data_IF_804876825331
#
_entry.id   IF_804876825331
#
_cell.length_a   1.000
_cell.length_b   1.000
_cell.length_c   1.000
_cell.angle_alpha   90.00
_cell.angle_beta   90.00
_cell.angle_gamma   90.00
#
_symmetry.space_group_name_H-M   'P 1'
#
loop_
_entity.id
_entity.type
_entity.pdbx_description
1 polymer ?
#
# COMPACT_ATOMS: atom_id res chain seq x y z
N UNK A 1 35.42 -6.00 15.07
CA UNK A 1 35.36 -6.70 13.79
C UNK A 1 34.43 -6.36 12.75
N UNK A 2 35.20 -6.47 11.42
CA UNK A 2 34.40 -6.00 9.62
C UNK A 2 33.04 -5.07 9.75
N UNK A 3 33.20 -3.91 10.13
CA UNK A 3 32.53 -2.92 8.42
C UNK A 3 33.53 -3.28 7.36
N UNK A 4 32.05 -3.68 6.34
CA UNK A 4 32.31 -3.60 5.04
C UNK A 4 31.01 -3.08 4.31
N UNK A 5 31.49 -1.96 4.14
CA UNK A 5 31.41 -1.16 2.31
C UNK A 5 30.35 -2.00 1.81
N UNK A 6 29.19 -0.57 1.79
CA UNK A 6 28.06 -0.40 0.63
C UNK A 6 28.34 0.37 -0.60
N UNK A 7 29.91 0.57 -1.56
CA UNK A 7 29.95 1.56 -2.20
C UNK A 7 30.10 0.75 -3.62
N UNK A 8 29.47 -0.76 -3.96
CA UNK A 8 30.06 -1.10 -5.20
C UNK A 8 28.83 -0.86 -6.39
N UNK A 9 27.73 -0.75 -6.20
CA UNK A 9 26.61 -0.55 -6.60
C UNK A 9 26.30 0.37 -7.96
N UNK A 10 26.81 1.47 -7.47
CA UNK A 10 26.21 2.76 -8.24
C UNK A 10 27.22 3.15 -9.26
N UNK A 11 28.21 2.40 -9.44
CA UNK A 11 29.59 2.46 -10.44
C UNK A 11 29.57 2.28 -11.35
N UNK A 12 28.90 0.97 -11.76
CA UNK A 12 28.95 -0.23 -12.79
C UNK A 12 27.75 0.29 -13.97
N UNK A 13 27.24 1.04 -13.79
CA UNK A 13 26.18 1.48 -14.81
C UNK A 13 26.55 3.05 -15.38
N UNK A 14 27.56 3.79 -14.63
CA UNK A 14 27.77 4.73 -15.50
C UNK A 14 29.41 4.69 -16.45
N UNK A 15 29.94 3.44 -16.47
CA UNK A 15 31.38 2.67 -17.25
C UNK A 15 30.42 2.13 -18.44
N UNK A 16 29.57 1.25 -18.63
CA UNK A 16 28.93 0.71 -19.79
C UNK A 16 28.58 1.69 -20.93
N UNK A 17 27.89 2.91 -20.51
CA UNK A 17 26.77 3.61 -21.84
C UNK A 17 28.30 4.84 -22.38
N UNK A 18 29.48 4.71 -21.63
CA UNK A 18 30.55 5.24 -22.21
C UNK A 18 31.41 3.55 -23.10
N UNK A 19 32.00 3.00 -23.18
CA UNK A 19 32.21 2.05 -24.17
C UNK A 19 31.27 1.77 -25.36
N UNK A 20 30.00 1.45 -25.17
CA UNK A 20 28.85 1.14 -25.92
C UNK A 20 28.98 2.38 -27.32
N UNK A 21 29.40 3.58 -27.16
CA UNK A 21 29.09 4.36 -28.17
C UNK A 21 30.41 4.12 -29.24
N UNK A 22 31.30 3.49 -28.54
CA UNK A 22 32.68 3.63 -29.55
C UNK A 22 32.83 2.27 -30.38
N UNK A 23 32.52 1.39 -29.82
CA UNK A 23 32.35 -0.19 -30.78
C UNK A 23 31.15 0.00 -31.39
N UNK A 24 30.13 0.97 -31.85
CA UNK A 24 29.29 0.65 -32.85
C UNK A 24 29.53 0.76 -33.83
N UNK A 25 30.35 2.18 -33.99
CA UNK A 25 30.61 3.09 -35.15
C UNK A 25 31.83 2.41 -35.97
N UNK A 26 32.47 0.92 -35.56
CA UNK A 26 33.72 0.08 -36.08
C UNK A 26 33.31 -0.89 -37.04
N UNK A 27 32.39 -1.56 -36.52
CA UNK A 27 31.87 -2.60 -37.11
C UNK A 27 30.56 -2.78 -38.07
N UNK A 28 30.73 -1.78 -38.76
CA UNK A 28 29.09 -1.82 -40.14
C UNK A 28 30.17 -1.14 -41.44
N UNK A 29 31.58 -1.94 -41.68
CA UNK A 29 32.45 -2.20 -42.83
C UNK A 29 32.13 -3.15 -43.42
N UNK A 30 32.03 -3.72 -44.29
CA UNK A 30 32.13 -5.03 -44.94
C UNK A 30 30.92 -6.58 -44.43
N UNK A 31 30.02 -6.58 -45.70
CA UNK A 31 29.86 -7.34 -46.43
C UNK A 31 28.56 -7.01 -47.66
N UNK A 32 28.82 -6.93 -48.67
CA UNK A 32 28.59 -7.19 -49.48
C UNK A 32 28.04 -7.55 -50.65
N UNK A 33 26.01 -8.21 -50.92
CA UNK A 33 25.89 -9.57 -51.47
C UNK A 33 24.47 -8.95 -52.31
N UNK A 34 24.75 -8.37 -53.60
CA UNK A 34 23.78 -7.80 -54.52
C UNK A 34 22.66 -8.63 -54.40
N UNK A 35 21.39 -8.35 -53.85
CA UNK A 35 20.43 -8.89 -54.66
C UNK A 35 19.37 -7.45 -54.88
N UNK A 36 18.80 -7.85 -56.33
CA UNK A 36 18.38 -6.54 -56.87
C UNK A 36 16.61 -6.14 -55.85
N UNK A 37 17.51 -4.95 -54.78
CA UNK A 37 15.93 -4.52 -54.30
C UNK A 37 15.41 -3.87 -55.69
N UNK A 38 13.60 -3.60 -55.48
CA UNK A 38 13.07 -2.73 -55.94
C UNK A 38 13.40 -1.29 -55.67
N UNK A 39 13.72 -0.57 -56.44
CA UNK A 39 14.24 0.92 -56.87
C UNK A 39 13.07 1.43 -55.03
N UNK A 40 13.52 2.65 -54.42
CA UNK A 40 13.12 3.37 -53.85
C UNK A 40 11.76 3.83 -54.29
N UNK A 41 10.92 3.95 -54.49
CA UNK A 41 10.19 5.21 -55.41
C UNK A 41 10.15 6.42 -54.68
N UNK A 42 10.56 7.58 -54.95
CA UNK A 42 10.60 8.81 -54.45
C UNK A 42 9.49 9.52 -53.83
N UNK A 43 9.74 8.84 -52.47
CA UNK A 43 8.47 9.79 -51.63
C UNK A 43 8.11 11.07 -51.91
N UNK A 44 7.34 11.89 -52.62
CA UNK A 44 7.40 12.78 -52.67
C UNK A 44 7.50 14.15 -51.15
N UNK A 45 8.37 14.95 -51.55
CA UNK A 45 9.17 15.82 -50.00
C UNK A 45 8.07 16.45 -49.24
N UNK A 46 6.86 16.97 -50.07
CA UNK A 46 5.33 17.16 -49.38
C UNK A 46 4.60 16.21 -48.00
N UNK A 47 5.19 14.67 -48.77
CA UNK A 47 4.64 13.94 -47.87
C UNK A 47 5.75 13.66 -46.44
N UNK A 48 7.05 13.48 -47.04
CA UNK A 48 7.57 13.52 -45.40
C UNK A 48 7.69 14.57 -44.55
N UNK A 49 7.24 15.88 -45.19
CA UNK A 49 7.24 16.91 -44.37
C UNK A 49 5.87 16.93 -43.93
N UNK A 50 4.62 16.03 -44.53
CA UNK A 50 3.76 16.61 -43.95
C UNK A 50 3.64 15.19 -42.98
N UNK A 51 4.25 13.98 -42.45
CA UNK A 51 4.10 13.07 -41.61
C UNK A 51 5.17 13.59 -40.62
N UNK A 52 5.92 14.72 -40.61
CA UNK A 52 6.91 14.98 -39.74
C UNK A 52 5.77 16.31 -38.70
N UNK A 53 5.25 17.26 -39.26
CA UNK A 53 4.61 17.62 -38.78
C UNK A 53 3.50 17.27 -37.66
N UNK A 54 2.68 16.11 -38.35
CA UNK A 54 1.99 14.89 -37.83
C UNK A 54 2.17 14.32 -36.62
N UNK A 55 3.87 14.13 -36.83
CA UNK A 55 4.30 13.41 -35.34
C UNK A 55 4.65 14.45 -34.30
N UNK A 56 5.23 15.89 -35.12
CA UNK A 56 4.90 17.16 -34.14
C UNK A 56 3.91 17.36 -32.87
N UNK A 57 2.26 17.43 -33.82
CA UNK A 57 1.35 18.15 -33.32
C UNK A 57 0.80 16.48 -31.99
N UNK A 58 1.59 15.20 -32.88
CA UNK A 58 1.09 14.11 -31.72
C UNK A 58 2.08 14.12 -30.58
N UNK A 59 3.08 14.68 -30.66
CA UNK A 59 4.14 14.43 -29.34
C UNK A 59 3.34 16.24 -28.27
N UNK A 60 2.84 17.11 -29.52
CA UNK A 60 2.44 17.97 -28.47
C UNK A 60 1.08 17.85 -27.71
N UNK A 61 0.57 17.07 -28.25
CA UNK A 61 -0.78 16.30 -27.86
C UNK A 61 -0.70 15.31 -26.36
N UNK A 62 0.49 14.87 -26.95
CA UNK A 62 0.74 13.96 -25.68
C UNK A 62 1.46 14.54 -24.35
N UNK A 63 2.18 15.75 -24.78
CA UNK A 63 2.57 16.16 -23.76
C UNK A 63 1.20 16.97 -22.80
N UNK A 64 0.66 17.47 -23.29
CA UNK A 64 -0.23 18.05 -22.79
C UNK A 64 -1.35 17.35 -22.29
N UNK A 65 -1.30 16.06 -22.81
CA UNK A 65 -2.24 15.36 -21.71
C UNK A 65 -1.42 14.69 -20.54
N UNK A 66 0.22 14.77 -20.19
CA UNK A 66 1.09 14.57 -19.67
C UNK A 66 0.82 15.63 -18.48
N UNK A 67 0.77 16.76 -19.08
CA UNK A 67 0.81 18.05 -17.87
C UNK A 67 -0.62 17.67 -17.09
N UNK A 68 -1.84 17.40 -17.93
CA UNK A 68 -3.12 17.49 -17.68
C UNK A 68 -3.18 16.12 -16.14
N UNK A 69 -2.67 15.49 -16.48
CA UNK A 69 -2.12 14.50 -15.80
C UNK A 69 -1.65 14.22 -14.47
N UNK A 70 -0.52 15.39 -14.49
CA UNK A 70 0.19 15.73 -13.47
C UNK A 70 -0.56 16.78 -12.18
N UNK A 71 -1.29 17.43 -12.79
CA UNK A 71 -2.09 18.76 -12.43
C UNK A 71 -3.31 17.57 -11.52
N UNK A 72 -3.92 16.91 -12.28
CA UNK A 72 -4.84 15.81 -11.48
C UNK A 72 -4.60 15.54 -10.70
N UNK A 73 -3.27 14.91 -10.68
CA UNK A 73 -2.60 13.94 -9.91
C UNK A 73 -1.88 14.99 -8.33
N UNK A 74 -1.92 16.51 -8.60
CA UNK A 74 -1.46 17.19 -7.50
C UNK A 74 -2.68 17.94 -6.83
N UNK A 75 -4.00 17.73 -7.80
CA UNK A 75 -4.80 18.02 -7.06
C UNK A 75 -5.63 16.94 -5.92
N UNK A 76 -5.71 15.78 -6.70
CA UNK A 76 -5.61 14.67 -5.83
C UNK A 76 -5.24 14.46 -4.16
N UNK A 77 -3.79 14.72 -4.79
CA UNK A 77 -2.28 14.78 -3.31
C UNK A 77 -3.17 16.05 -2.66
N UNK A 78 -3.46 17.24 -3.06
CA UNK A 78 -3.92 18.44 -2.15
C UNK A 78 -5.19 17.82 -0.92
N UNK A 79 -5.95 16.95 -2.37
CA UNK A 79 -7.68 16.99 -1.35
C UNK A 79 -7.43 15.78 -0.20
N UNK A 80 -6.02 14.78 -0.77
CA UNK A 80 -5.98 13.80 0.44
C UNK A 80 -5.36 14.25 1.80
N UNK A 81 -4.27 15.20 1.45
CA UNK A 81 -3.91 16.19 2.52
C UNK A 81 -4.87 16.62 3.36
N UNK A 82 -5.86 17.43 2.77
CA UNK A 82 -6.76 17.96 3.76
C UNK A 82 -7.53 17.12 4.43
N UNK A 83 -7.90 16.26 3.59
CA UNK A 83 -8.69 14.88 4.32
C UNK A 83 -7.42 14.46 5.73
N UNK A 84 -6.75 14.30 5.71
CA UNK A 84 -5.71 13.70 6.42
C UNK A 84 -5.50 15.02 7.91
N UNK A 85 -5.76 16.07 7.45
CA UNK A 85 -5.45 17.19 8.43
C UNK A 85 -6.70 17.24 9.31
N UNK A 86 -7.97 16.94 8.36
CA UNK A 86 -9.53 16.55 9.36
C UNK A 86 -9.40 15.66 9.98
N UNK A 87 -8.98 14.32 9.77
CA UNK A 87 -9.02 12.95 10.66
C UNK A 87 -7.88 13.26 11.43
N UNK A 88 -6.88 13.92 11.61
CA UNK A 88 -6.09 13.96 13.00
C UNK A 88 -6.53 15.09 13.68
N UNK A 89 -7.30 16.16 13.39
CA UNK A 89 -8.29 16.93 14.62
C UNK A 89 -9.00 16.14 14.55
N UNK A 90 -10.07 15.37 14.42
CA UNK A 90 -10.96 14.49 15.09
C UNK A 90 -10.38 13.52 15.65
N UNK A 91 -9.35 12.78 15.60
CA UNK A 91 -8.58 12.43 16.37
C UNK A 91 -8.17 13.27 17.60
N UNK A 92 -7.35 14.01 17.60
CA UNK A 92 -7.10 14.75 18.42
C UNK A 92 -8.40 15.02 19.32
N UNK A 93 -9.67 15.93 19.17
CA UNK A 93 -10.89 16.03 19.62
C UNK A 93 -11.23 14.64 20.26
N UNK A 94 -10.98 13.48 20.18
CA UNK A 94 -11.50 12.44 20.64
C UNK A 94 -10.30 11.70 22.20
N UNK A 95 -8.80 11.99 21.05
CA UNK A 95 -8.24 12.23 22.63
C UNK A 95 -8.54 12.88 23.83
N UNK A 96 -8.57 14.15 23.64
CA UNK A 96 -9.31 15.26 24.47
C UNK A 96 -10.53 15.06 25.37
N UNK A 97 -11.74 14.21 24.48
CA UNK A 97 -13.00 13.95 25.24
C UNK A 97 -12.51 12.87 26.68
N UNK A 98 -11.60 11.76 25.99
CA UNK A 98 -10.90 10.35 26.56
C UNK A 98 -10.19 11.40 27.64
N UNK A 99 -9.27 12.14 27.47
CA UNK A 99 -8.22 12.58 28.66
C UNK A 99 -9.22 13.33 29.88
N UNK A 100 -10.73 14.10 29.08
CA UNK A 100 -11.53 14.72 30.07
C UNK A 100 -12.63 13.65 31.18
N UNK A 101 -12.79 12.45 30.08
CA UNK A 101 -13.47 11.38 30.78
C UNK A 101 -12.77 11.05 31.83
N UNK A 102 -10.92 10.46 31.79
CA UNK A 102 -10.27 10.17 32.92
C UNK A 102 -9.57 11.27 34.25
N UNK A 103 -10.03 12.24 33.66
CA UNK A 103 -10.17 13.64 34.66
C UNK A 103 -11.39 13.75 35.82
N UNK A 104 -12.44 13.07 35.03
CA UNK A 104 -13.93 13.29 35.85
C UNK A 104 -13.77 11.80 36.88
N UNK A 105 -13.17 10.68 36.76
CA UNK A 105 -13.26 9.17 37.31
C UNK A 105 -12.82 9.30 38.70
N UNK A 106 -11.73 10.21 39.45
CA UNK A 106 -11.09 10.32 40.07
C UNK A 106 -11.98 10.57 41.77
N UNK A 107 -12.91 11.29 41.39
CA UNK A 107 -13.73 11.65 42.64
C UNK A 107 -14.36 10.54 42.86
N UNK A 108 -14.95 9.09 42.11
CA UNK A 108 -15.52 8.33 42.42
C UNK A 108 -14.84 6.85 42.96
N UNK A 109 -13.39 6.51 42.71
CA UNK A 109 -12.97 5.98 43.00
C UNK A 109 -11.96 5.35 44.13
N UNK A 110 -12.03 6.50 45.24
CA UNK A 110 -11.38 6.79 46.43
C UNK A 110 -11.87 5.70 47.13
N UNK A 111 -13.20 4.86 47.11
CA UNK A 111 -13.71 4.06 48.27
C UNK A 111 -13.29 2.60 48.08
N UNK A 112 -12.25 2.09 47.19
CA UNK A 112 -12.39 0.57 47.46
C UNK A 112 -11.04 -0.10 46.97
N UNK A 113 -9.74 0.01 47.14
CA UNK A 113 -8.89 -0.10 46.62
C UNK A 113 -8.10 -1.29 47.33
N UNK A 114 -8.23 -2.41 47.16
CA UNK A 114 -7.38 -3.71 46.40
C UNK A 114 -7.43 -5.00 46.59
N UNK A 115 -7.11 -4.91 45.74
CA UNK A 115 -6.92 -6.68 44.81
C UNK A 115 -8.07 -6.88 43.31
N UNK A 116 -9.20 -5.98 43.09
CA UNK A 116 -10.08 -5.56 41.67
C UNK A 116 -8.92 -5.17 40.68
N UNK A 117 -8.67 -5.91 39.40
CA UNK A 117 -8.78 -5.79 38.04
C UNK A 117 -9.07 -4.49 38.00
N UNK A 118 -8.41 -3.24 36.86
CA UNK A 118 -9.28 -1.80 37.00
C UNK A 118 -10.84 -2.09 35.99
N UNK A 119 -11.63 -1.49 37.08
CA UNK A 119 -12.78 -2.29 36.69
C UNK A 119 -13.33 -1.02 34.74
N UNK A 120 -12.54 -0.26 34.59
CA UNK A 120 -12.76 -0.11 33.06
C UNK A 120 -12.55 -0.88 32.11
N UNK A 121 -11.15 -1.83 32.42
CA UNK A 121 -10.04 -3.09 31.87
C UNK A 121 -11.42 -3.84 31.78
N UNK A 122 -11.50 -4.19 33.13
CA UNK A 122 -13.15 -5.28 32.64
C UNK A 122 -13.97 -5.47 31.53
N UNK A 123 -14.90 -3.81 31.71
CA UNK A 123 -15.70 -3.46 30.68
C UNK A 123 -15.28 -3.23 29.51
N UNK A 124 -13.90 -2.96 29.48
CA UNK A 124 -13.38 -2.63 27.37
C UNK A 124 -13.21 -4.34 27.53
N UNK A 125 -13.01 -5.41 28.10
CA UNK A 125 -13.04 -6.36 27.77
C UNK A 125 -14.37 -7.52 27.26
N UNK A 126 -15.15 -7.20 28.30
CA UNK A 126 -16.44 -7.13 28.18
C UNK A 126 -17.02 -7.06 26.46
N UNK A 127 -16.41 -5.23 26.56
CA UNK A 127 -17.39 -4.56 25.06
C UNK A 127 -16.28 -5.92 24.04
N UNK A 128 -14.87 -5.71 23.94
CA UNK A 128 -14.44 -6.45 23.31
C UNK A 128 -14.74 -8.01 22.62
N UNK A 129 -14.96 -8.94 23.87
CA UNK A 129 -15.66 -10.13 23.56
C UNK A 129 -17.07 -9.99 22.83
N UNK A 130 -17.80 -9.26 22.78
CA UNK A 130 -18.95 -9.22 22.62
C UNK A 130 -18.76 -8.87 20.64
N UNK A 131 -17.75 -7.95 21.02
CA UNK A 131 -17.38 -7.78 18.83
C UNK A 131 -16.58 -8.32 18.40
N UNK A 132 -16.00 -8.79 19.01
CA UNK A 132 -14.54 -10.28 18.60
C UNK A 132 -15.85 -11.25 18.40
N UNK A 133 -16.37 -11.82 18.65
CA UNK A 133 -17.10 -12.99 18.84
C UNK A 133 -18.01 -12.86 17.49
N UNK A 134 -18.81 -11.55 17.16
CA UNK A 134 -19.46 -10.78 16.14
C UNK A 134 -18.74 -10.96 14.84
N UNK A 135 -17.32 -10.58 14.91
CA UNK A 135 -16.07 -10.72 13.61
C UNK A 135 -15.98 -11.93 13.27
N UNK A 136 -15.52 -12.73 14.18
CA UNK A 136 -15.26 -13.38 13.79
C UNK A 136 -16.32 -14.64 13.03
N UNK A 137 -17.74 -14.60 13.03
CA UNK A 137 -19.07 -15.22 12.77
C UNK A 137 -19.12 -14.15 11.06
N UNK A 138 -18.85 -12.86 11.22
CA UNK A 138 -18.72 -12.19 9.77
C UNK A 138 -18.11 -12.24 8.73
N UNK A 139 -16.66 -12.66 9.08
CA UNK A 139 -15.34 -13.27 8.13
C UNK A 139 -15.78 -14.92 7.50
N UNK A 140 -16.76 -15.82 8.09
CA UNK A 140 -16.76 -17.13 7.35
C UNK A 140 -17.36 -16.90 5.91
N UNK A 141 -17.44 -15.77 4.96
CA UNK A 141 -18.18 -15.66 4.38
C UNK A 141 -17.07 -14.77 3.06
N UNK A 142 -16.28 -14.05 3.61
CA UNK A 142 -15.08 -13.55 2.90
C UNK A 142 -14.55 -14.80 1.99
N UNK A 143 -14.01 -14.16 1.04
CA UNK A 143 -13.04 -14.67 0.02
C UNK A 143 -11.38 -14.86 0.73
N UNK A 144 -10.78 -16.11 0.47
CA UNK A 144 -9.64 -16.74 1.15
C UNK A 144 -8.51 -15.55 1.29
N UNK A 145 -7.99 -14.69 0.68
CA UNK A 145 -6.96 -13.39 1.18
C UNK A 145 -7.55 -12.82 2.05
N UNK A 146 -9.07 -12.59 1.57
CA UNK A 146 -9.35 -11.47 2.92
C UNK A 146 -9.93 -12.35 4.20
N UNK A 147 -10.31 -13.45 4.42
CA UNK A 147 -10.04 -14.41 5.51
C UNK A 147 -8.85 -14.60 5.82
N UNK A 148 -7.51 -14.73 5.33
CA UNK A 148 -6.33 -14.59 6.02
C UNK A 148 -5.88 -13.47 6.25
N UNK A 149 -6.50 -11.92 5.94
CA UNK A 149 -5.70 -11.10 6.90
C UNK A 149 -6.71 -10.58 8.00
N UNK A 150 -8.10 -11.07 7.79
CA UNK A 150 -9.49 -11.26 9.21
C UNK A 150 -8.47 -12.25 10.26
N UNK A 151 -7.64 -13.02 10.54
CA UNK A 151 -7.25 -13.99 11.25
C UNK A 151 -6.01 -12.90 11.70
N UNK A 152 -5.45 -12.96 10.52
CA UNK A 152 -4.07 -12.04 11.14
C UNK A 152 -3.93 -10.93 12.10
N UNK A 153 -5.12 -10.18 12.01
CA UNK A 153 -6.17 -8.96 12.25
C UNK A 153 -6.65 -9.47 13.74
N UNK A 154 -7.29 -10.61 13.86
CA UNK A 154 -8.26 -10.98 14.85
C UNK A 154 -7.00 -11.51 15.77
N UNK A 155 -5.98 -12.49 15.48
CA UNK A 155 -4.91 -12.88 16.73
C UNK A 155 -4.55 -11.47 17.03
N UNK A 156 -3.74 -10.76 16.45
CA UNK A 156 -3.75 -9.23 17.06
C UNK A 156 -4.29 -8.53 18.13
N UNK A 157 -5.73 -8.35 17.73
CA UNK A 157 -6.42 -7.80 18.65
C UNK A 157 -6.48 -8.87 20.11
N UNK A 158 -6.66 -10.21 20.14
CA UNK A 158 -6.91 -11.13 20.84
C UNK A 158 -5.58 -10.99 21.82
N UNK A 159 -4.66 -10.15 21.81
CA UNK A 159 -3.42 -10.46 22.55
C UNK A 159 -4.03 -9.51 23.83
N UNK A 160 -3.25 -9.72 25.01
CA UNK A 160 -3.89 -9.41 26.11
C UNK A 160 -3.43 -7.47 26.43
N UNK A 161 -3.79 -6.80 26.15
CA UNK A 161 -3.58 -4.97 26.41
C UNK A 161 -3.16 -4.79 27.83
N UNK A 162 -1.92 -4.32 27.41
CA UNK A 162 -0.81 -4.05 28.51
C UNK A 162 -1.42 -2.40 29.35
N UNK A 163 -1.94 -2.06 28.74
CA UNK A 163 -2.56 -0.41 29.36
C UNK A 163 -4.08 -0.83 29.05
N UNK A 164 -4.31 0.67 29.55
CA UNK A 164 -6.28 1.35 29.29
C UNK A 164 -6.33 1.87 27.62
N UNK A 165 -5.18 2.92 27.94
CA UNK A 165 -5.15 3.35 26.33
C UNK A 165 -4.97 2.29 24.80
N UNK A 166 -4.07 0.84 25.35
CA UNK A 166 -4.14 0.04 24.07
C UNK A 166 -5.68 -0.75 24.06
N UNK A 167 -6.45 -1.07 25.53
CA UNK A 167 -7.49 -1.89 25.63
C UNK A 167 -8.51 -1.07 24.82
N UNK A 168 -8.59 0.42 25.21
CA UNK A 168 -9.29 1.28 24.48
C UNK A 168 -9.09 1.09 22.71
N UNK A 169 -8.16 1.15 22.39
CA UNK A 169 -7.33 1.07 21.04
C UNK A 169 -8.28 -0.50 20.17
N UNK A 170 -7.70 -1.42 21.09
CA UNK A 170 -8.64 -2.39 20.61
C UNK A 170 -9.59 -2.05 20.38
N UNK A 171 -10.42 -2.27 21.10
CA UNK A 171 -11.91 -1.82 21.01
C UNK A 171 -12.31 -1.36 19.57
N UNK A 172 -12.18 0.24 19.87
CA UNK A 172 -11.97 1.47 18.55
C UNK A 172 -11.68 0.24 17.08
N UNK A 173 -10.42 -0.31 17.03
CA UNK A 173 -10.21 -0.83 15.95
C UNK A 173 -11.17 -2.53 15.45
N UNK A 174 -11.70 -3.03 16.61
CA UNK A 174 -12.57 -4.03 16.48
C UNK A 174 -13.85 -3.84 15.79
N UNK A 175 -14.11 -2.64 16.71
CA UNK A 175 -15.98 -2.32 16.12
C UNK A 175 -15.62 -1.33 14.59
N UNK A 176 -14.24 -0.64 14.44
CA UNK A 176 -14.36 -0.02 13.18
C UNK A 176 -14.36 -1.41 12.05
N UNK A 177 -13.61 -2.45 12.32
CA UNK A 177 -13.80 -3.31 11.47
C UNK A 177 -14.88 -4.30 11.15
N UNK A 178 -15.54 -4.73 12.50
CA UNK A 178 -16.98 -5.05 12.32
C UNK A 178 -17.82 -4.40 11.58
N UNK A 179 -17.95 -2.85 11.94
CA UNK A 179 -18.47 -1.56 11.00
C UNK A 179 -18.05 -1.87 9.43
N UNK A 180 -16.96 -2.59 9.24
CA UNK A 180 -16.66 -2.12 7.47
C UNK A 180 -16.55 -3.76 7.34
N UNK A 181 -17.11 -4.43 7.95
CA UNK A 181 -16.65 -5.85 7.03
C UNK A 181 -17.86 -6.17 5.99
N UNK A 182 -18.67 -5.79 5.82
CA UNK A 182 -19.43 -6.16 4.50
C UNK A 182 -19.11 -5.24 3.17
N UNK A 183 -18.25 -4.38 3.56
CA UNK A 183 -17.57 -3.28 2.53
C UNK A 183 -16.04 -4.38 2.16
N UNK A 184 -16.16 -5.71 2.92
CA UNK A 184 -14.86 -5.97 2.57
C UNK A 184 -13.46 -5.39 3.28
N UNK A 185 -13.52 -4.84 4.07
CA UNK A 185 -12.04 -3.58 4.50
C UNK A 185 -11.05 -4.66 4.31
N UNK A 186 -10.82 -5.68 4.31
CA UNK A 186 -9.65 -6.48 4.55
C UNK A 186 -8.84 -6.42 2.91
N UNK A 187 -9.65 -6.09 1.60
CA UNK A 187 -9.42 -5.24 0.40
C UNK A 187 -8.99 -3.69 0.39
N UNK A 188 -8.82 -3.36 1.41
CA UNK A 188 -8.68 -2.10 1.77
C UNK A 188 -7.76 -1.71 2.61
N UNK A 189 -6.62 -0.64 2.36
CA UNK A 189 -5.47 -0.16 3.19
C UNK A 189 -6.26 0.28 3.90
N UNK A 190 -5.40 0.21 5.48
CA UNK A 190 -4.55 -0.50 5.90
C UNK A 190 -5.02 -2.36 6.07
N UNK A 191 -6.14 -2.90 6.18
CA UNK A 191 -6.48 -3.95 6.69
C UNK A 191 -6.21 -5.15 5.39
N UNK A 192 -6.03 -4.30 4.22
CA UNK A 192 -5.27 -5.51 3.51
C UNK A 192 -3.80 -6.25 3.52
N UNK A 193 -3.02 -5.92 4.49
CA UNK A 193 -2.20 -6.02 5.32
C UNK A 193 -2.12 -6.47 6.52
N UNK A 194 -0.88 -7.68 6.76
CA UNK A 194 -0.62 -7.89 7.83
C UNK A 194 -0.65 -6.70 8.83
N UNK A 195 -1.08 -6.98 10.55
CA UNK A 195 -1.37 -6.17 11.38
C UNK A 195 0.42 -5.51 11.34
N UNK A 196 0.74 -4.29 11.75
CA UNK A 196 1.99 -3.90 11.71
C UNK A 196 2.50 -4.19 13.49
N UNK A 197 3.77 -4.56 13.54
CA UNK A 197 4.67 -5.17 15.13
C UNK A 197 4.25 -4.54 16.14
N UNK A 198 3.67 -3.38 15.86
CA UNK A 198 3.75 -1.65 16.78
C UNK A 198 2.44 -2.37 17.77
N UNK A 199 2.45 -1.36 18.99
CA UNK A 199 1.44 -1.35 20.02
C UNK A 199 -0.37 -1.11 19.40
N UNK A 200 -1.50 -1.25 19.80
CA UNK A 200 -2.60 -0.88 19.11
C UNK A 200 -2.74 0.57 19.24
N UNK A 201 -2.31 1.50 20.33
CA UNK A 201 -2.77 2.36 20.40
C UNK A 201 -1.43 3.13 19.07
N UNK A 202 -0.50 2.67 19.03
CA UNK A 202 -0.02 3.53 17.99
C UNK A 202 -0.46 3.23 16.65
N UNK A 203 -0.87 2.48 16.20
CA UNK A 203 -1.43 1.75 15.30
C UNK A 203 -2.86 2.23 14.57
N UNK A 204 -4.09 2.73 15.70
CA UNK A 204 -5.01 3.58 15.84
C UNK A 204 -4.60 4.99 15.77
N UNK A 205 -3.76 5.06 16.12
CA UNK A 205 -3.28 7.13 16.08
C UNK A 205 -2.69 7.16 14.63
N UNK A 206 -1.91 6.00 14.05
CA UNK A 206 -1.39 6.13 12.83
C UNK A 206 -2.35 6.25 11.45
N UNK A 207 -3.77 5.55 11.60
CA UNK A 207 -4.71 5.12 11.24
C UNK A 207 -5.59 6.31 10.88
N UNK A 208 -5.43 7.11 12.36
CA UNK A 208 -6.32 8.18 12.58
C UNK A 208 -7.91 7.65 12.98
N UNK A 209 -8.05 6.54 13.90
CA UNK A 209 -9.38 5.72 14.20
C UNK A 209 -9.63 6.44 14.93
N UNK A 210 -11.11 6.70 15.47
CA UNK A 210 -12.25 7.36 16.52
C UNK A 210 -13.27 6.30 16.44
N UNK A 211 -14.30 6.32 17.61
CA UNK A 211 -15.06 5.77 17.69
C UNK A 211 -16.11 5.84 16.38
N UNK A 212 -16.18 6.98 15.94
CA UNK A 212 -17.12 7.40 14.85
C UNK A 212 -16.55 7.26 13.57
N UNK A 213 -15.25 6.63 13.06
CA UNK A 213 -14.46 6.67 11.96
C UNK A 213 -15.81 5.99 10.85
N UNK A 214 -15.94 5.91 9.83
CA UNK A 214 -16.46 6.22 8.70
C UNK A 214 -15.49 4.85 7.94
N UNK A 215 -16.22 3.85 7.01
CA UNK A 215 -15.41 3.00 6.40
C UNK A 215 -15.18 3.43 4.95
N UNK A 216 -15.07 4.50 4.74
CA UNK A 216 -14.46 5.39 3.62
C UNK A 216 -13.90 6.32 3.52
N UNK A 217 -12.59 6.39 3.30
CA UNK A 217 -11.28 7.28 3.47
C UNK A 217 -10.53 6.71 4.77
N UNK A 218 -9.91 5.91 4.72
CA UNK A 218 -8.85 5.42 6.05
C UNK A 218 -7.52 6.19 4.84
N UNK A 219 -6.61 7.24 5.68
CA UNK A 219 -5.11 7.71 4.93
C UNK A 219 -4.57 6.34 5.08
N UNK A 220 -3.84 5.76 3.80
CA UNK A 220 -2.74 5.01 3.80
C UNK A 220 -2.07 5.83 2.98
N UNK A 221 -1.15 6.05 3.29
CA UNK A 221 0.35 6.94 2.84
C UNK A 221 0.45 6.48 1.10
N UNK A 222 0.24 6.65 0.60
CA UNK A 222 0.24 5.96 -0.75
C UNK A 222 1.47 6.28 -1.27
N UNK A 223 2.32 5.96 -1.19
CA UNK A 223 3.79 5.65 -1.62
C UNK A 223 2.71 4.96 -2.89
N UNK A 224 3.01 5.83 -4.12
CA UNK A 224 2.33 5.02 -5.09
C UNK A 224 3.51 4.17 -5.41
N UNK A 225 3.69 2.83 -5.50
CA UNK A 225 5.17 2.01 -5.59
C UNK A 225 5.79 2.28 -7.01
N UNK A 226 6.70 2.23 -7.77
CA UNK A 226 6.98 2.18 -8.97
C UNK A 226 6.68 0.89 -9.10
N UNK A 227 5.91 0.00 -8.72
CA UNK A 227 5.96 -1.82 -8.78
C UNK A 227 4.44 -2.25 -8.68
N UNK A 228 3.28 -1.42 -8.21
CA UNK A 228 1.94 -1.92 -7.53
C UNK A 228 1.42 -3.33 -8.37
N UNK A 229 1.61 -3.19 -9.67
CA UNK A 229 1.52 -4.84 -10.19
C UNK A 229 2.54 -5.85 -9.85
N UNK A 230 3.44 -5.52 -9.14
CA UNK A 230 4.39 -6.53 -8.34
C UNK A 230 4.01 -6.82 -7.24
N UNK A 231 3.52 -5.81 -6.24
CA UNK A 231 2.84 -5.39 -5.29
C UNK A 231 1.74 -6.46 -5.19
N UNK A 232 1.01 -6.25 -5.96
CA UNK A 232 -0.39 -6.63 -6.41
C UNK A 232 -0.18 -8.27 -6.76
N UNK A 233 1.09 -8.97 -7.51
CA UNK A 233 0.81 -10.01 -7.68
C UNK A 233 1.49 -10.98 -6.59
N UNK A 234 2.47 -10.59 -5.54
CA UNK A 234 3.56 -10.73 -4.43
C UNK A 234 1.98 -11.05 -3.83
N UNK A 235 1.07 -10.05 -3.19
CA UNK A 235 0.23 -10.08 -2.22
C UNK A 235 -1.14 -11.04 -3.08
N UNK A 236 -1.41 -12.12 -4.21
CA UNK A 236 -1.88 -12.26 -4.83
C UNK A 236 -1.42 -13.88 -4.72
N UNK A 237 -0.12 -14.09 -4.49
CA UNK A 237 0.32 -15.30 -4.26
C UNK A 237 0.08 -16.09 -3.02
N UNK A 238 -0.02 -17.26 -3.00
CA UNK A 238 -0.06 -18.25 -1.86
C UNK A 238 0.57 -18.20 -0.09
N UNK A 239 1.70 -17.48 -0.66
CA UNK A 239 3.19 -17.14 0.66
C UNK A 239 3.25 -15.72 0.81
N UNK A 240 2.65 -15.42 -0.10
CA UNK A 240 3.05 -13.36 -0.15
C UNK A 240 4.14 -12.73 -0.68
N UNK A 241 4.17 -14.19 -1.89
CA UNK A 241 5.35 -13.88 -2.74
C UNK A 241 6.75 -14.04 -2.75
N UNK A 242 6.93 -14.79 -1.26
CA UNK A 242 8.66 -15.60 -1.12
C UNK A 242 8.79 -16.62 -2.08
N UNK A 243 7.99 -17.21 -2.26
CA UNK A 243 8.87 -18.50 -3.43
C UNK A 243 9.23 -17.12 -4.82
N UNK A 244 7.60 -16.33 -5.23
CA UNK A 244 8.31 -15.31 -6.52
C UNK A 244 9.74 -14.36 -5.98
N UNK A 245 10.02 -14.29 -4.96
CA UNK A 245 10.99 -13.06 -4.85
C UNK A 245 12.63 -13.90 -4.72
N UNK A 246 12.38 -15.22 -4.47
CA UNK A 246 13.48 -16.27 -4.72
C UNK A 246 13.66 -16.60 -6.22
N UNK A 247 13.48 -16.39 -7.48
CA UNK A 247 12.95 -16.70 -8.17
C UNK A 247 14.37 -16.01 -9.04
N UNK A 248 15.00 -16.20 -10.25
CA UNK A 248 15.59 -15.10 -10.67
C UNK A 248 15.04 -14.50 -12.05
N UNK A 249 15.16 -13.35 -11.81
CA UNK A 249 14.71 -12.40 -12.26
C UNK A 249 15.15 -12.26 -14.51
N UNK A 250 14.70 -12.36 -15.13
CA UNK A 250 15.35 -12.65 -16.63
C UNK A 250 16.07 -11.14 -16.80
N UNK A 251 16.94 -10.82 -16.92
CA UNK A 251 17.48 -9.43 -17.90
C UNK A 251 17.36 -8.70 -18.41
N UNK A 252 16.60 -10.38 -19.74
CA UNK A 252 16.03 -9.43 -21.15
C UNK A 252 15.55 -10.63 -21.66
N UNK A 253 14.22 -10.12 -21.82
CA UNK A 253 12.72 -10.74 -22.22
C UNK A 253 11.78 -10.43 -21.15
N UNK A 254 10.61 -11.33 -21.85
CA UNK A 254 9.64 -11.15 -20.99
C UNK A 254 9.10 -12.64 -20.08
N UNK A 255 8.63 -12.66 -19.21
CA UNK A 255 8.23 -13.76 -18.66
C UNK A 255 7.01 -13.72 -18.11
N UNK A 256 6.36 -14.88 -17.97
CA UNK A 256 4.34 -14.71 -17.36
C UNK A 256 4.66 -15.86 -16.03
N UNK A 257 3.57 -15.51 -15.24
CA UNK A 257 3.52 -16.00 -14.61
C UNK A 257 2.05 -16.64 -14.14
N UNK A 258 1.60 -18.26 -14.23
CA UNK A 258 0.61 -18.54 -14.45
C UNK A 258 -0.18 -19.02 -12.94
N UNK A 259 -0.78 -17.97 -12.73
CA UNK A 259 -1.55 -18.50 -11.32
C UNK A 259 -2.90 -19.80 -11.29
N UNK A 260 -2.63 -20.63 -11.17
CA UNK A 260 -3.81 -21.67 -11.08
C UNK A 260 -4.37 -22.44 -10.13
N UNK A 261 -6.01 -22.06 -9.97
CA UNK A 261 -6.24 -22.40 -8.60
C UNK A 261 -6.12 -24.17 -8.75
N UNK A 262 -6.41 -24.84 -7.40
CA UNK A 262 -6.74 -26.31 -7.57
C UNK A 262 -8.58 -26.30 -8.14
N UNK A 263 -8.95 -27.55 -8.70
CA UNK A 263 -10.34 -27.65 -9.32
C UNK A 263 -10.57 -28.02 -8.00
N UNK A 264 -11.52 -27.33 -7.19
CA UNK A 264 -12.32 -27.65 -5.58
C UNK A 264 -13.46 -28.62 -6.46
#
# INVERSE_FOLDING_TARGET
MSDKNTKGFKGIFKRMNKRENHERDSQQKNYVVESPQPKPEKENSRDRKEREKERKKEQELERKREQERRKELEREKQLEKQRQLEWKKDLEKEQQRERELERDHPRQAAATAAKKPNPEIVKFDEEFERDIETLERQICNLDFRSKTMATMWIDKLRRTPQSVAEARSRNIITSHILKCCGENIFKKEPFNHPPPPENLAIIRERMFLTRDSTCHGMPVAKQREPNSYLTQLFNDSYDGGEFLSQLPVPRDGAFFILHMRPNL
#
